data_IF_753286416063
#
_entry.id   IF_753286416063
#
_cell.length_a   1.000
_cell.length_b   1.000
_cell.length_c   1.000
_cell.angle_alpha   90.00
_cell.angle_beta   90.00
_cell.angle_gamma   90.00
#
_symmetry.space_group_name_H-M   'P 1'
#
loop_
_entity.id
_entity.type
_entity.pdbx_description
1 polymer ?
#
# COMPACT_ATOMS: atom_id res chain seq x y z
N UNK A 1 37.23 -19.27 -27.40
CA UNK A 1 35.91 -18.61 -26.54
C UNK A 1 34.84 -19.75 -27.36
N UNK A 2 35.09 -21.05 -26.54
CA UNK A 2 33.95 -22.28 -27.13
C UNK A 2 32.69 -22.08 -27.31
N UNK A 3 31.84 -22.02 -28.37
CA UNK A 3 30.24 -21.81 -28.89
C UNK A 3 29.30 -22.67 -27.40
N UNK A 4 30.02 -24.13 -27.13
CA UNK A 4 28.93 -24.74 -25.49
C UNK A 4 28.37 -23.92 -24.53
N UNK A 5 29.87 -22.67 -24.17
CA UNK A 5 29.66 -22.18 -22.58
C UNK A 5 28.32 -21.20 -23.20
N UNK A 6 27.82 -20.61 -24.05
CA UNK A 6 27.09 -19.49 -24.31
C UNK A 6 25.25 -20.50 -24.73
N UNK A 7 25.36 -21.54 -25.33
CA UNK A 7 24.39 -22.51 -25.50
C UNK A 7 23.75 -23.31 -23.81
N UNK A 8 24.84 -23.28 -23.18
CA UNK A 8 24.53 -23.91 -21.62
C UNK A 8 23.86 -22.31 -20.53
N UNK A 9 24.13 -21.44 -21.26
CA UNK A 9 23.96 -20.24 -20.85
C UNK A 9 21.90 -19.95 -20.62
N UNK A 10 22.23 -20.31 -21.78
CA UNK A 10 20.60 -19.83 -22.67
C UNK A 10 19.56 -21.13 -21.93
N UNK A 11 20.10 -22.34 -21.74
CA UNK A 11 18.95 -23.40 -21.24
C UNK A 11 19.21 -22.99 -19.42
N UNK A 12 19.58 -22.26 -18.64
CA UNK A 12 19.36 -22.07 -17.17
C UNK A 12 18.30 -20.85 -17.29
N UNK A 13 17.23 -20.98 -17.86
CA UNK A 13 16.29 -19.90 -17.76
C UNK A 13 15.29 -21.03 -16.78
N UNK A 14 15.64 -20.47 -15.32
CA UNK A 14 14.61 -21.26 -14.64
C UNK A 14 13.23 -21.05 -14.59
N UNK A 15 12.34 -22.03 -14.66
CA UNK A 15 10.97 -21.69 -14.89
C UNK A 15 10.37 -20.47 -13.94
N UNK A 16 9.80 -19.36 -14.82
CA UNK A 16 8.92 -19.24 -13.89
C UNK A 16 7.61 -19.52 -13.59
N UNK A 17 7.45 -18.91 -12.02
CA UNK A 17 6.39 -19.90 -10.85
C UNK A 17 5.44 -19.57 -11.24
N UNK A 18 4.55 -20.38 -10.79
CA UNK A 18 3.38 -19.90 -11.47
C UNK A 18 2.43 -18.47 -10.07
N UNK A 19 1.95 -17.58 -10.83
CA UNK A 19 1.19 -16.81 -9.44
C UNK A 19 0.75 -17.48 -9.06
N UNK A 20 0.56 -16.62 -7.26
CA UNK A 20 -0.74 -17.16 -6.68
C UNK A 20 -0.31 -18.52 -5.89
N UNK A 21 1.00 -18.74 -5.95
CA UNK A 21 1.96 -20.07 -4.64
C UNK A 21 2.84 -19.21 -4.05
N UNK A 22 2.68 -19.89 -2.69
CA UNK A 22 3.40 -19.33 -1.65
C UNK A 22 4.99 -19.75 -1.66
N UNK A 23 5.73 -19.08 -1.31
CA UNK A 23 5.66 -17.55 -0.71
C UNK A 23 5.48 -16.43 -1.80
N UNK A 24 4.54 -15.70 -1.76
CA UNK A 24 4.07 -14.54 -2.58
C UNK A 24 4.90 -13.43 -2.04
N UNK A 25 5.39 -12.65 -3.65
CA UNK A 25 6.27 -12.21 -3.71
C UNK A 25 5.84 -10.34 -4.26
N UNK A 26 6.58 -9.87 -5.15
CA UNK A 26 6.33 -8.75 -5.58
C UNK A 26 5.35 -8.19 -6.80
N UNK A 27 5.48 -9.44 -7.94
CA UNK A 27 4.57 -9.56 -8.83
C UNK A 27 2.89 -9.81 -7.91
N UNK A 28 2.79 -10.38 -7.34
CA UNK A 28 1.47 -10.48 -6.13
C UNK A 28 1.04 -9.34 -5.56
N UNK A 29 2.17 -8.70 -4.90
CA UNK A 29 1.71 -7.60 -4.22
C UNK A 29 1.04 -6.13 -5.07
N UNK A 30 2.01 -5.97 -6.41
CA UNK A 30 1.35 -5.37 -7.30
C UNK A 30 0.65 -5.46 -7.89
N UNK A 31 0.09 -6.81 -8.07
CA UNK A 31 -0.96 -6.83 -8.60
C UNK A 31 -2.81 -6.64 -7.74
N UNK A 32 -2.08 -7.14 -6.92
CA UNK A 32 -3.13 -6.78 -5.40
C UNK A 32 -3.07 -5.29 -5.11
N UNK A 33 -1.96 -4.14 -5.03
CA UNK A 33 -2.33 -3.25 -5.52
C UNK A 33 -2.91 -2.28 -6.40
N UNK A 34 -3.01 -2.59 -7.42
CA UNK A 34 -3.49 -2.22 -8.65
C UNK A 34 -4.72 -2.58 -8.35
N UNK A 35 -5.71 -3.63 -7.67
CA UNK A 35 -6.94 -4.59 -8.01
C UNK A 35 -7.38 -2.98 -6.75
N UNK A 36 -6.76 -2.67 -5.65
CA UNK A 36 -7.14 -2.35 -4.45
C UNK A 36 -7.35 -0.68 -5.13
N UNK A 37 -5.94 0.43 -6.08
CA UNK A 37 -6.45 1.37 -6.38
C UNK A 37 -7.45 1.53 -7.47
N UNK A 38 -7.75 0.49 -8.09
CA UNK A 38 -9.31 0.10 -8.86
C UNK A 38 -10.64 0.26 -8.28
N UNK A 39 -10.01 -0.56 -7.23
CA UNK A 39 -11.57 -0.85 -6.08
C UNK A 39 -11.68 0.80 -5.56
N UNK A 40 -11.07 1.70 -5.47
CA UNK A 40 -10.87 2.75 -4.90
C UNK A 40 -11.27 3.68 -6.23
N UNK A 41 -11.15 3.63 -7.19
CA UNK A 41 -11.96 4.75 -8.00
C UNK A 41 -12.88 4.43 -8.52
N UNK A 42 -13.57 2.35 -8.39
CA UNK A 42 -14.81 2.51 -8.48
C UNK A 42 -15.59 2.95 -7.21
N UNK A 43 -15.45 2.95 -6.15
CA UNK A 43 -15.94 3.44 -4.86
C UNK A 43 -15.71 5.26 -4.89
N UNK A 44 -14.85 5.81 -5.75
CA UNK A 44 -14.66 7.59 -6.08
C UNK A 44 -16.22 7.52 -6.75
N UNK A 45 -16.13 6.77 -7.78
CA UNK A 45 -17.39 7.32 -9.02
C UNK A 45 -18.71 7.09 -7.87
N UNK A 46 -19.12 5.82 -6.97
CA UNK A 46 -20.03 5.49 -6.31
C UNK A 46 -20.29 6.26 -5.37
N UNK A 47 -19.70 6.71 -4.47
CA UNK A 47 -19.24 7.48 -3.44
C UNK A 47 -19.10 8.82 -3.31
N UNK A 48 -18.38 9.30 -4.05
CA UNK A 48 -17.57 10.54 -4.39
C UNK A 48 -16.51 10.94 -3.42
N UNK A 49 -16.52 12.29 -3.34
CA UNK A 49 -14.99 12.51 -2.43
C UNK A 49 -15.23 12.60 -0.71
N UNK A 50 -13.94 12.00 -0.36
CA UNK A 50 -14.06 11.26 1.24
C UNK A 50 -14.04 12.47 1.80
N UNK A 51 -14.92 12.55 2.66
CA UNK A 51 -15.15 13.93 3.72
C UNK A 51 -14.11 13.33 5.14
N UNK A 52 -13.14 14.31 5.06
CA UNK A 52 -12.07 14.47 6.39
C UNK A 52 -12.71 14.50 7.40
N UNK A 53 -14.47 15.10 7.97
CA UNK A 53 -14.93 15.35 8.78
C UNK A 53 -14.92 14.17 9.92
N UNK A 54 -15.19 13.17 9.39
CA UNK A 54 -14.97 11.66 10.19
C UNK A 54 -13.37 11.54 10.94
N UNK A 55 -12.40 11.99 10.05
CA UNK A 55 -11.18 11.55 10.63
C UNK A 55 -10.37 13.13 11.20
N UNK A 56 -11.61 14.19 12.23
CA UNK A 56 -10.89 15.41 12.40
C UNK A 56 -11.05 14.81 14.17
N UNK A 57 -9.81 16.15 14.44
CA UNK A 57 -9.30 15.92 15.96
C UNK A 57 -11.31 16.20 16.33
N UNK A 58 -11.38 14.91 17.15
CA UNK A 58 -10.44 13.69 18.20
C UNK A 58 -11.04 12.55 17.61
N UNK A 59 -11.66 12.57 16.78
CA UNK A 59 -11.82 11.15 16.00
C UNK A 59 -11.20 10.19 15.59
N UNK A 60 -9.96 11.15 14.92
CA UNK A 60 -9.00 10.28 14.78
C UNK A 60 -8.11 9.47 15.28
N UNK A 61 -8.11 10.04 16.08
CA UNK A 61 -6.95 9.06 17.44
C UNK A 61 -7.63 7.62 17.73
N UNK A 62 -9.04 7.97 18.19
CA UNK A 62 -9.79 6.20 18.25
C UNK A 62 -9.80 5.28 16.59
N UNK A 63 -10.04 5.93 15.48
CA UNK A 63 -9.67 5.35 14.31
C UNK A 63 -8.21 5.11 13.63
N UNK A 64 -6.83 5.99 14.35
CA UNK A 64 -6.18 5.57 14.59
C UNK A 64 -5.83 4.11 15.30
N UNK A 65 -6.07 4.09 16.53
CA UNK A 65 -5.91 3.08 17.97
C UNK A 65 -6.52 1.57 16.96
N UNK A 66 -7.79 1.98 16.62
CA UNK A 66 -8.39 0.58 15.94
C UNK A 66 -7.49 -0.14 15.31
N UNK A 67 -6.91 0.86 14.24
CA UNK A 67 -5.87 0.71 12.97
C UNK A 67 -4.66 0.06 13.32
N UNK A 68 -3.82 0.40 14.55
CA UNK A 68 -3.12 0.07 15.14
C UNK A 68 -3.15 -1.51 15.54
N UNK A 69 -3.82 -1.24 16.95
CA UNK A 69 -4.40 -2.68 17.41
C UNK A 69 -4.76 -4.15 16.56
N UNK A 70 -5.67 -3.70 15.23
CA UNK A 70 -5.58 -4.61 14.40
C UNK A 70 -4.46 -5.03 13.63
N UNK A 71 -3.76 -3.99 13.24
CA UNK A 71 -2.09 -4.10 12.99
C UNK A 71 -1.10 -5.39 13.55
N UNK A 72 -0.82 -4.54 14.68
CA UNK A 72 -0.39 -5.53 15.73
C UNK A 72 -1.20 -7.04 15.98
N UNK A 73 -2.63 -7.18 16.09
CA UNK A 73 -2.98 -8.26 16.15
C UNK A 73 -2.83 -9.57 14.97
N UNK A 74 -2.36 -8.82 13.71
CA UNK A 74 -2.33 -9.47 12.38
C UNK A 74 -0.64 -9.89 12.80
N UNK A 75 -0.04 -8.80 13.08
CA UNK A 75 1.34 -9.00 13.30
C UNK A 75 1.68 -10.22 14.44
N UNK A 76 1.02 -10.07 15.20
CA UNK A 76 1.05 -11.15 16.34
C UNK A 76 0.41 -12.52 16.35
N UNK A 77 -0.29 -12.49 15.42
CA UNK A 77 -1.26 -13.77 15.26
C UNK A 77 -0.18 -14.80 14.24
N UNK A 78 -0.80 -16.50 14.78
CA UNK A 78 -0.09 -17.80 13.85
C UNK A 78 0.05 -16.92 12.44
N UNK A 79 1.08 -17.29 11.51
CA UNK A 79 1.57 -16.33 10.00
C UNK A 79 0.69 -17.56 9.09
N UNK A 80 -0.08 -17.89 8.83
CA UNK A 80 -0.74 -18.19 7.62
C UNK A 80 0.50 -17.76 6.56
N UNK A 81 0.46 -18.18 4.95
CA UNK A 81 1.50 -17.37 4.58
C UNK A 81 1.16 -16.13 3.94
N UNK A 82 -0.81 -16.13 3.70
CA UNK A 82 -1.31 -14.90 3.01
C UNK A 82 -0.77 -14.01 4.23
N UNK A 83 -0.93 -14.15 5.68
CA UNK A 83 -0.75 -12.87 6.66
C UNK A 83 1.02 -12.52 6.85
N UNK A 84 1.92 -13.52 6.93
CA UNK A 84 2.82 -13.82 6.16
C UNK A 84 3.54 -12.53 4.96
N UNK A 85 2.81 -12.94 3.88
CA UNK A 85 2.97 -11.74 2.90
C UNK A 85 2.37 -10.61 3.63
N UNK A 86 0.96 -10.24 3.65
CA UNK A 86 0.40 -8.98 4.02
C UNK A 86 1.34 -8.44 4.64
N UNK A 87 2.04 -9.04 5.91
CA UNK A 87 2.99 -7.85 7.04
C UNK A 87 4.72 -7.81 6.49
N UNK A 88 4.75 -8.45 5.08
CA UNK A 88 5.90 -8.82 4.57
C UNK A 88 6.31 -7.61 3.74
N UNK A 89 7.75 -6.94 3.76
CA UNK A 89 8.42 -6.00 2.91
C UNK A 89 7.30 -5.80 1.49
N UNK A 90 7.72 -7.27 0.76
CA UNK A 90 6.65 -7.02 -1.15
C UNK A 90 5.81 -6.36 -0.78
N UNK A 91 4.76 -6.25 0.19
CA UNK A 91 3.30 -6.08 0.47
C UNK A 91 3.43 -4.59 0.36
N UNK A 92 4.57 -3.96 1.51
CA UNK A 92 4.31 -2.57 1.68
C UNK A 92 5.11 -1.59 0.58
N UNK A 93 5.89 -2.36 -0.14
CA UNK A 93 6.79 -1.49 -1.40
C UNK A 93 5.82 -1.46 -2.66
N UNK A 94 4.94 -2.30 -2.42
CA UNK A 94 3.35 -2.35 -3.55
C UNK A 94 2.44 -1.39 -3.34
N UNK A 95 2.25 -1.12 -1.86
CA UNK A 95 1.52 -0.13 -1.36
C UNK A 95 2.46 1.87 -2.14
N UNK A 96 3.69 1.37 -1.62
CA UNK A 96 3.98 2.83 -1.61
C UNK A 96 4.08 2.97 -2.89
N UNK A 97 4.45 1.86 -4.12
CA UNK A 97 4.60 2.55 -5.30
C UNK A 97 3.44 2.54 -6.22
N UNK A 98 1.94 2.27 -5.50
CA UNK A 98 0.64 2.71 -5.87
C UNK A 98 0.89 4.29 -5.32
N UNK A 99 1.11 4.47 -4.14
CA UNK A 99 0.67 5.82 -3.69
C UNK A 99 1.91 6.73 -4.77
N UNK A 100 3.21 6.32 -4.66
CA UNK A 100 4.16 6.81 -5.92
C UNK A 100 3.59 7.75 -7.49
N UNK A 101 2.62 6.41 -7.43
CA UNK A 101 2.26 6.37 -9.29
C UNK A 101 0.75 7.72 -8.59
N UNK A 102 0.25 7.58 -7.78
CA UNK A 102 -0.73 8.71 -7.15
C UNK A 102 -0.07 9.97 -7.03
N UNK A 103 1.03 10.27 -6.04
CA UNK A 103 1.66 11.65 -6.42
C UNK A 103 2.02 12.15 -7.64
N UNK A 104 2.60 11.45 -8.23
CA UNK A 104 3.31 11.91 -10.14
C UNK A 104 1.68 12.02 -10.78
N UNK A 105 0.87 11.31 -10.83
CA UNK A 105 -0.64 11.98 -11.32
C UNK A 105 -0.71 13.43 -10.29
N UNK A 106 -0.69 13.50 -8.95
CA UNK A 106 -1.25 14.86 -8.41
C UNK A 106 -0.10 15.78 -9.08
N UNK A 107 0.99 15.39 -8.88
CA UNK A 107 1.90 16.84 -9.92
C UNK A 107 2.12 16.74 -11.41
N UNK A 108 1.25 16.20 -11.84
CA UNK A 108 1.04 16.16 -13.25
C UNK A 108 -0.31 16.86 -13.66
N UNK A 109 -1.21 16.75 -12.60
CA UNK A 109 -2.82 17.55 -13.12
C UNK A 109 -3.08 18.82 -11.82
N UNK A 110 -2.98 19.85 -12.70
CA UNK A 110 -3.15 21.04 -12.06
C UNK A 110 -4.67 21.20 -10.97
N UNK A 111 -4.28 20.95 -9.61
CA UNK A 111 -4.95 21.41 -8.31
C UNK A 111 -5.88 22.60 -8.24
N UNK A 112 -6.83 22.47 -9.35
CA UNK A 112 -7.65 24.29 -9.36
C UNK A 112 -8.81 23.42 -8.19
N UNK A 113 -9.47 24.43 -8.13
CA UNK A 113 -10.35 24.39 -7.14
C UNK A 113 -11.68 24.73 -8.07
N UNK A 114 -11.77 25.45 -8.86
CA UNK A 114 -12.78 25.87 -10.51
C UNK A 114 -11.97 24.77 -11.69
N UNK A 115 -12.68 23.95 -11.65
CA UNK A 115 -12.71 22.94 -13.09
C UNK A 115 -13.61 23.16 -14.35
N UNK A 116 -12.86 23.85 -15.10
CA UNK A 116 -13.62 23.68 -15.95
C UNK A 116 -14.34 22.75 -16.56
N UNK A 117 -14.99 22.68 -17.53
CA UNK A 117 -16.11 21.85 -18.00
C UNK A 117 -15.62 20.53 -18.29
N UNK A 118 -14.39 20.84 -19.33
CA UNK A 118 -13.29 19.78 -19.80
C UNK A 118 -12.89 19.17 -18.44
N UNK A 119 -12.76 19.63 -17.32
CA UNK A 119 -11.98 18.54 -15.99
C UNK A 119 -13.28 17.86 -15.67
N UNK A 120 -14.59 18.07 -16.11
CA UNK A 120 -15.45 17.59 -14.97
C UNK A 120 -15.33 15.64 -14.92
N UNK A 121 -14.89 15.38 -16.17
CA UNK A 121 -14.55 13.62 -15.80
C UNK A 121 -13.26 13.40 -14.86
N UNK A 122 -12.30 14.63 -15.17
CA UNK A 122 -11.18 14.16 -13.79
C UNK A 122 -11.85 14.70 -12.42
N UNK A 123 -12.97 15.40 -12.47
CA UNK A 123 -13.40 15.61 -11.41
C UNK A 123 -14.15 14.29 -10.52
N UNK A 124 -15.03 13.95 -11.40
CA UNK A 124 -15.86 12.44 -11.45
C UNK A 124 -14.47 11.11 -10.94
N UNK A 125 -13.89 11.21 -11.50
CA UNK A 125 -12.76 10.24 -11.03
C UNK A 125 -11.92 10.60 -10.02
N UNK A 126 -11.87 11.83 -9.26
CA UNK A 126 -11.19 12.47 -8.14
C UNK A 126 -10.17 12.64 -8.17
N UNK A 127 -9.45 12.77 -9.49
CA UNK A 127 -7.84 13.83 -10.25
C UNK A 127 -7.77 14.72 -9.41
N UNK A 128 -8.67 16.20 -9.36
CA UNK A 128 -8.90 16.90 -8.77
C UNK A 128 -8.10 17.41 -7.44
N UNK A 129 -8.61 16.43 -6.84
CA UNK A 129 -8.57 16.21 -5.22
C UNK A 129 -7.98 15.08 -4.86
N UNK A 130 -6.86 14.29 -5.22
CA UNK A 130 -6.27 13.17 -4.75
C UNK A 130 -6.12 12.88 -3.29
N UNK A 131 -5.82 13.65 -2.64
CA UNK A 131 -5.55 13.29 -0.84
C UNK A 131 -7.21 13.13 -0.69
N UNK A 132 -8.01 13.86 -1.17
CA UNK A 132 -9.75 13.65 -0.59
C UNK A 132 -10.13 12.03 -1.35
N UNK A 133 -9.58 11.70 -2.93
CA UNK A 133 -9.81 10.50 -3.27
C UNK A 133 -9.57 9.08 -2.57
N UNK A 134 -10.69 8.14 -2.64
CA UNK A 134 -10.76 7.17 -2.62
C UNK A 134 -10.10 6.13 -2.59
N UNK A 135 -8.92 6.07 -3.34
CA UNK A 135 -8.26 5.13 -4.11
C UNK A 135 -6.61 5.52 -3.14
N UNK A 136 -6.05 6.81 -2.59
CA UNK A 136 -5.61 7.11 -1.93
C UNK A 136 -5.86 7.07 -0.39
N UNK A 137 -6.67 7.44 -0.37
CA UNK A 137 -7.57 6.86 1.49
C UNK A 137 -7.56 5.29 1.58
N UNK A 138 -7.46 4.81 0.41
CA UNK A 138 -7.53 2.90 0.72
C UNK A 138 -5.64 2.59 1.19
N UNK A 139 -4.93 3.20 0.26
CA UNK A 139 -3.57 2.87 0.12
C UNK A 139 -3.07 3.25 1.37
N UNK A 140 -3.62 4.62 1.77
CA UNK A 140 -2.98 4.85 3.23
C UNK A 140 -3.27 4.12 4.39
N UNK A 141 -4.81 3.74 4.33
CA UNK A 141 -5.79 2.74 5.41
C UNK A 141 -4.44 1.45 5.69
N UNK A 142 -4.50 0.87 4.51
CA UNK A 142 -3.46 -0.26 4.26
C UNK A 142 -2.29 -0.49 5.10
N UNK A 143 -1.61 0.93 4.39
CA UNK A 143 0.02 0.74 4.94
C UNK A 143 -0.21 0.99 5.99
N UNK A 144 -1.23 1.88 7.09
CA UNK A 144 -1.22 2.07 8.43
C UNK A 144 -1.43 0.75 8.68
N UNK A 145 -2.06 -0.30 8.16
CA UNK A 145 -2.65 -1.40 8.75
C UNK A 145 -1.09 -2.64 8.43
N UNK A 146 -0.64 -2.52 7.86
CA UNK A 146 0.83 -2.93 7.21
C UNK A 146 1.76 -2.82 7.98
N UNK A 147 2.29 -1.44 8.42
CA UNK A 147 3.41 -0.84 9.49
C UNK A 147 3.63 -1.73 10.62
N UNK A 148 2.43 -1.46 11.45
CA UNK A 148 2.47 -2.23 12.87
C UNK A 148 2.33 -3.53 12.93
N UNK A 149 1.72 -4.55 11.84
CA UNK A 149 2.39 -5.13 11.60
C UNK A 149 3.66 -5.83 11.03
N UNK A 150 4.58 -4.94 10.57
CA UNK A 150 5.97 -5.24 10.17
C UNK A 150 6.68 -4.93 11.41
N UNK A 151 6.30 -4.43 12.38
CA UNK A 151 7.09 -3.40 13.26
C UNK A 151 6.69 -4.79 14.30
N UNK A 152 5.40 -5.49 14.70
CA UNK A 152 5.59 -6.69 15.42
C UNK A 152 6.60 -7.41 15.21
N UNK A 153 6.02 -7.90 13.95
CA UNK A 153 7.14 -9.40 13.11
C UNK A 153 8.41 -9.04 13.59
N UNK A 154 9.06 -7.61 13.33
CA UNK A 154 10.68 -7.64 13.53
C UNK A 154 10.96 -7.84 15.19
N UNK A 155 9.83 -6.54 15.69
CA UNK A 155 10.37 -7.16 17.52
C UNK A 155 10.34 -8.51 17.69
N UNK A 156 9.39 -9.27 17.34
CA UNK A 156 9.61 -11.08 17.62
C UNK A 156 10.68 -11.50 17.42
N UNK A 157 11.55 -11.16 16.10
CA UNK A 157 12.19 -11.62 15.68
C UNK A 157 13.87 -11.47 16.00
N UNK A 158 13.70 -9.81 16.41
CA UNK A 158 15.08 -9.20 16.18
C UNK A 158 15.32 -8.45 17.97
N UNK A 159 13.79 -8.80 18.84
CA UNK A 159 13.95 -8.38 20.49
C UNK A 159 13.86 -6.44 20.53
N UNK A 160 13.98 -6.13 21.23
CA UNK A 160 14.17 -4.50 21.68
C UNK A 160 15.02 -3.90 20.77
N UNK A 161 16.20 -5.10 19.72
CA UNK A 161 16.85 -4.23 18.85
C UNK A 161 16.32 -3.36 17.76
N UNK A 162 14.75 -3.77 17.14
CA UNK A 162 13.98 -3.23 16.14
C UNK A 162 13.32 -2.35 16.69
N UNK A 163 13.24 -1.93 18.23
CA UNK A 163 12.31 -0.86 18.39
C UNK A 163 12.49 0.94 17.94
N UNK A 164 13.82 0.58 17.40
CA UNK A 164 14.43 2.15 17.15
C UNK A 164 13.58 2.42 15.72
N UNK A 165 13.33 1.29 14.62
CA UNK A 165 12.80 1.31 13.66
C UNK A 165 11.31 1.19 14.01
N UNK A 166 10.63 1.08 14.54
CA UNK A 166 9.33 1.43 15.23
C UNK A 166 9.71 3.06 15.47
N UNK A 167 10.05 2.77 16.36
CA UNK A 167 9.81 4.87 16.97
C UNK A 167 10.50 5.54 15.94
N UNK A 168 11.04 5.45 14.70
CA UNK A 168 11.43 6.15 14.15
C UNK A 168 10.07 6.09 12.82
N UNK A 169 9.55 5.34 12.70
CA UNK A 169 8.10 5.13 11.95
C UNK A 169 7.06 5.53 13.06
N UNK A 170 7.09 5.85 14.11
CA UNK A 170 5.84 6.30 14.90
C UNK A 170 5.49 7.83 14.32
N UNK A 171 6.06 8.36 13.73
CA UNK A 171 6.31 10.19 13.16
C UNK A 171 4.78 9.98 12.31
N UNK A 172 4.55 8.44 11.51
CA UNK A 172 3.51 8.26 10.52
C UNK A 172 2.64 8.35 11.22
N UNK A 173 2.03 7.74 12.24
CA UNK A 173 1.18 8.18 12.95
C UNK A 173 0.69 8.94 13.52
N UNK A 174 1.68 10.01 13.95
CA UNK A 174 1.13 11.01 14.78
C UNK A 174 0.65 12.32 13.71
N UNK A 175 1.60 11.82 12.54
CA UNK A 175 0.88 12.83 11.58
C UNK A 175 -0.63 12.93 10.69
#
# INVERSE_FOLDING_TARGET
>A
MSAPALFLAMTNAKPKRPLWTPPFGLAESCAFTVLLMLTGFALQLAAGPFSFYLLSFPSNLVVLFVLLAAGLLAGFRRQSAVCAWLSGPAFATGLLAGMLVLTIAMGSILQTPDPDKSAALMLRLGLTGITTSWPCVLLFVCLLLVLPAACARRVRLQGWSALRFCLWHAGVFLA
#
